data_IF_720374181305
#
_entry.id   IF_720374181305
#
_cell.length_a   1.000
_cell.length_b   1.000
_cell.length_c   1.000
_cell.angle_alpha   90.00
_cell.angle_beta   90.00
_cell.angle_gamma   90.00
#
_symmetry.space_group_name_H-M   'P 1'
#
loop_
_entity.id
_entity.type
_entity.pdbx_description
1 polymer ?
#
# COMPACT_ATOMS: atom_id res chain seq x y z
N UNK A 1 23.37 -2.49 -3.21
CA UNK A 1 22.21 -3.52 -2.58
C UNK A 1 20.96 -2.58 -3.03
N UNK A 2 20.06 -3.89 -3.30
CA UNK A 2 18.67 -2.95 -3.66
C UNK A 2 17.67 -4.12 -3.70
N UNK A 3 16.40 -3.65 -3.35
CA UNK A 3 15.41 -4.49 -3.29
C UNK A 3 14.10 -3.53 -3.98
N UNK A 4 13.29 -4.55 -4.63
CA UNK A 4 11.90 -3.75 -5.29
C UNK A 4 10.63 -4.16 -5.10
N UNK A 5 9.35 -3.74 -4.79
CA UNK A 5 8.60 -4.50 -4.29
C UNK A 5 7.72 -4.18 -5.68
N UNK A 6 6.82 -5.28 -6.46
CA UNK A 6 5.77 -5.16 -7.14
C UNK A 6 4.46 -5.59 -6.45
N UNK A 7 3.40 -4.48 -6.35
CA UNK A 7 2.35 -4.81 -5.73
C UNK A 7 0.98 -4.23 -6.59
N UNK A 8 0.55 -5.24 -6.71
CA UNK A 8 -0.98 -5.35 -7.85
C UNK A 8 -1.93 -5.54 -6.86
N UNK A 9 -3.09 -4.49 -6.88
CA UNK A 9 -4.33 -4.33 -5.77
C UNK A 9 -4.98 -3.39 -6.07
N UNK A 10 -6.10 -2.75 -4.97
CA UNK A 10 -7.33 -2.08 -5.06
C UNK A 10 -7.01 -0.97 -3.98
N UNK A 11 -6.89 0.46 -4.25
CA UNK A 11 -7.09 1.06 -3.53
C UNK A 11 -8.61 1.06 -2.80
N UNK A 12 -8.51 1.33 -1.26
CA UNK A 12 -9.52 1.06 0.19
C UNK A 12 -9.87 2.11 -0.13
N UNK A 13 -9.35 3.43 0.02
CA UNK A 13 -9.87 4.89 0.04
C UNK A 13 -9.43 5.54 -0.77
N UNK A 14 -10.05 7.54 -1.66
CA UNK A 14 -9.26 7.94 -2.57
C UNK A 14 -8.09 8.35 -1.79
N UNK A 15 -7.33 8.55 -2.88
CA UNK A 15 -5.67 9.29 -2.22
C UNK A 15 -6.14 10.36 -1.34
N UNK A 16 -5.20 10.95 -0.88
CA UNK A 16 -4.74 12.24 -0.05
C UNK A 16 -3.57 12.98 -0.57
N UNK A 17 -3.66 13.91 -0.58
CA UNK A 17 -2.65 14.48 -1.22
C UNK A 17 -2.51 15.64 -0.29
N UNK A 18 -0.63 16.13 -0.16
CA UNK A 18 -0.47 17.21 0.77
C UNK A 18 0.42 17.79 0.25
N UNK A 19 0.96 19.22 0.71
CA UNK A 19 2.75 19.93 0.53
C UNK A 19 3.24 19.49 1.42
N UNK A 20 4.30 19.02 1.28
CA UNK A 20 5.55 19.86 2.12
C UNK A 20 6.17 20.93 2.88
N UNK A 21 6.62 21.34 3.85
CA UNK A 21 7.06 22.39 4.05
C UNK A 21 7.72 23.31 3.21
N UNK A 22 8.44 21.96 2.25
CA UNK A 22 9.58 22.40 1.21
C UNK A 22 8.98 22.62 0.16
N UNK A 23 7.31 22.28 -0.02
CA UNK A 23 6.68 22.59 -1.12
C UNK A 23 6.40 21.54 -2.01
N UNK A 24 7.23 20.29 -1.65
CA UNK A 24 7.15 19.13 -2.41
C UNK A 24 5.72 18.28 -2.16
N UNK A 25 5.11 18.02 -3.14
CA UNK A 25 3.60 17.58 -2.94
C UNK A 25 4.11 15.98 -2.57
N UNK A 26 3.17 15.14 -1.85
CA UNK A 26 3.55 14.24 -1.46
C UNK A 26 1.60 13.56 -1.42
N UNK A 27 1.23 12.28 -1.91
CA UNK A 27 0.37 11.41 -2.21
C UNK A 27 -0.03 10.28 -1.48
N UNK A 28 -0.39 9.79 -0.17
CA UNK A 28 -0.84 8.31 0.13
C UNK A 28 -2.16 7.94 -0.02
N UNK A 29 -1.77 6.47 -0.34
CA UNK A 29 -3.00 5.95 -0.10
C UNK A 29 -2.88 4.18 0.38
N UNK A 30 -3.69 4.12 0.43
CA UNK A 30 -4.46 2.17 1.41
C UNK A 30 -4.59 1.35 -0.34
N UNK A 31 -4.04 0.40 -0.01
CA UNK A 31 -4.32 -0.40 -1.61
C UNK A 31 -3.83 -1.99 -0.80
N UNK A 32 -4.74 -2.78 -1.56
CA UNK A 32 -5.14 -3.86 -0.81
C UNK A 32 -5.09 -5.14 -1.75
N UNK A 33 -4.29 -6.22 -1.38
CA UNK A 33 -3.69 -7.37 -2.53
C UNK A 33 -4.43 -8.70 -1.89
N UNK A 34 -5.38 -9.32 -2.34
CA UNK A 34 -5.75 -11.05 -1.53
C UNK A 34 -5.51 -11.69 -2.78
N UNK A 35 -5.01 -12.82 -2.00
CA UNK A 35 -4.99 -13.93 -2.70
C UNK A 35 -6.25 -15.47 -1.97
N UNK A 36 -6.47 -15.76 -2.58
CA UNK A 36 -7.43 -17.34 -2.59
C UNK A 36 -7.06 -18.46 -2.82
N UNK A 37 -7.12 -19.41 -1.79
CA UNK A 37 -6.99 -20.73 -2.25
C UNK A 37 -7.66 -21.62 -1.25
N UNK A 38 -8.32 -22.86 -1.89
CA UNK A 38 -8.34 -24.21 -0.93
C UNK A 38 -7.37 -24.90 -0.14
N UNK A 39 -7.69 -24.81 1.37
CA UNK A 39 -6.68 -25.73 2.10
C UNK A 39 -7.33 -27.21 1.75
N UNK A 40 -6.02 -27.73 1.77
CA UNK A 40 -5.47 -29.07 1.26
C UNK A 40 -6.16 -29.83 2.07
N UNK A 41 -5.95 -29.82 3.37
CA UNK A 41 -6.58 -30.32 4.17
C UNK A 41 -8.36 -30.59 4.62
N UNK A 42 -8.95 -29.64 5.16
CA UNK A 42 -10.27 -29.17 5.27
C UNK A 42 -10.92 -28.87 3.89
N UNK A 43 -10.41 -28.44 2.42
CA UNK A 43 -11.44 -28.06 1.14
C UNK A 43 -11.86 -26.80 1.19
N UNK A 44 -11.55 -26.20 2.32
CA UNK A 44 -12.40 -24.84 2.94
C UNK A 44 -11.27 -23.76 2.15
N UNK A 45 -12.48 -22.73 1.39
CA UNK A 45 -12.11 -21.75 1.05
C UNK A 45 -11.34 -20.91 1.76
N UNK A 46 -9.62 -20.05 1.40
CA UNK A 46 -8.73 -19.61 2.61
C UNK A 46 -8.91 -17.78 1.44
N UNK A 47 -8.84 -17.42 2.23
CA UNK A 47 -8.81 -15.59 1.75
C UNK A 47 -7.44 -14.92 2.65
N UNK A 48 -6.86 -14.43 2.27
CA UNK A 48 -5.46 -13.51 2.63
C UNK A 48 -5.45 -12.45 1.89
N UNK A 49 -5.47 -11.28 2.56
CA UNK A 49 -5.58 -10.05 2.55
C UNK A 49 -4.64 -9.20 3.12
N UNK A 50 -3.47 -8.59 2.16
CA UNK A 50 -2.52 -7.70 2.36
C UNK A 50 -2.64 -6.04 2.60
N UNK A 51 -2.49 -5.38 3.08
CA UNK A 51 -2.64 -4.06 3.20
C UNK A 51 -1.68 -3.11 3.06
N UNK A 52 -1.28 -2.17 2.04
CA UNK A 52 0.10 -1.37 1.67
C UNK A 52 -0.48 -0.11 1.58
N UNK A 53 0.63 0.87 2.65
CA UNK A 53 0.51 1.75 2.41
C UNK A 53 1.44 2.36 1.45
N UNK A 54 1.00 3.56 0.69
CA UNK A 54 2.28 3.49 -0.45
C UNK A 54 2.30 5.17 -0.13
N UNK A 55 3.38 5.67 -0.36
CA UNK A 55 3.78 7.39 -0.69
C UNK A 55 4.20 7.55 -1.93
N UNK A 56 3.97 8.45 -2.38
CA UNK A 56 4.16 9.26 -3.50
C UNK A 56 4.74 9.87 -3.84
N UNK A 57 5.82 10.78 -4.12
CA UNK A 57 5.93 12.29 -4.24
C UNK A 57 6.54 12.90 -5.44
N UNK A 58 7.02 14.06 -5.78
CA UNK A 58 6.90 14.84 -6.66
C UNK A 58 5.52 15.24 -7.72
N UNK A 59 6.44 15.07 -8.95
CA UNK A 59 5.09 14.92 -9.98
C UNK A 59 4.40 14.14 -10.00
N UNK A 60 4.29 12.74 -9.57
CA UNK A 60 3.61 11.56 -9.63
C UNK A 60 2.51 11.58 -8.67
N UNK A 61 2.77 12.49 -7.55
CA UNK A 61 2.25 12.55 -6.47
C UNK A 61 0.81 13.24 -7.16
N UNK A 62 0.65 13.99 -7.67
CA UNK A 62 -0.20 15.37 -8.06
C UNK A 62 -1.17 14.36 -9.33
N UNK A 63 -0.31 13.46 -10.20
CA UNK A 63 -0.73 12.18 -11.11
C UNK A 63 -1.29 11.48 -10.16
N UNK A 64 -1.24 10.81 -9.06
CA UNK A 64 -2.18 9.82 -8.45
C UNK A 64 -3.07 10.60 -7.46
N UNK A 65 -3.24 11.65 -7.23
CA UNK A 65 -4.05 12.20 -7.02
C UNK A 65 -5.37 12.54 -7.73
N UNK A 66 -5.17 12.90 -8.91
CA UNK A 66 -5.84 13.16 -10.16
C UNK A 66 -6.60 12.07 -10.49
N UNK A 67 -5.95 11.23 -10.58
CA UNK A 67 -6.26 10.20 -11.71
C UNK A 67 -6.79 9.01 -11.22
N UNK A 68 -6.79 8.95 -9.98
CA UNK A 68 -6.52 7.74 -8.74
C UNK A 68 -7.66 8.06 -7.82
N UNK A 69 -8.99 6.74 -7.15
CA UNK A 69 -9.48 7.12 -6.56
C UNK A 69 -9.89 5.19 -6.05
N UNK A 70 -10.81 5.49 -4.70
CA UNK A 70 -11.25 4.54 -4.58
C UNK A 70 -11.32 3.11 -5.39
N UNK A 71 -11.19 1.64 -4.52
CA UNK A 71 -12.00 0.71 -5.66
C UNK A 71 -10.81 0.72 -7.05
N UNK A 72 -10.14 1.51 -7.57
CA UNK A 72 -9.29 0.79 -8.87
C UNK A 72 -8.42 0.15 -8.41
N UNK A 73 -7.83 -0.41 -9.43
CA UNK A 73 -6.49 -1.61 -9.23
C UNK A 73 -5.30 -0.52 -10.37
N UNK A 74 -4.48 -1.00 -9.34
CA UNK A 74 -3.53 -0.03 -9.64
C UNK A 74 -2.58 -1.28 -9.29
N UNK A 75 -1.05 -0.65 -10.24
CA UNK A 75 0.16 -1.76 -9.99
C UNK A 75 1.33 -0.58 -9.37
N UNK A 76 1.90 -0.86 -8.39
CA UNK A 76 3.07 0.06 -7.63
C UNK A 76 4.28 -0.82 -7.58
N UNK A 77 5.00 -0.03 -8.23
CA UNK A 77 6.33 -0.56 -8.35
C UNK A 77 7.16 0.56 -7.31
N UNK A 78 7.70 -0.03 -6.24
CA UNK A 78 8.50 0.66 -5.11
C UNK A 78 9.61 0.28 -4.39
N UNK A 79 9.72 0.74 -3.28
CA UNK A 79 10.77 -0.34 -2.16
C UNK A 79 9.76 -0.22 -0.41
N UNK A 80 9.94 -1.16 0.15
CA UNK A 80 9.66 -0.62 1.49
C UNK A 80 10.26 -0.16 2.52
N UNK A 81 9.78 1.16 3.24
CA UNK A 81 10.70 1.90 4.14
C UNK A 81 10.73 1.08 5.36
N UNK A 82 11.89 1.06 6.33
CA UNK A 82 12.44 0.49 6.75
C UNK A 82 11.98 0.93 7.99
N UNK A 83 11.62 0.27 9.10
CA UNK A 83 11.46 0.69 10.58
C UNK A 83 12.79 0.89 11.58
N UNK A 84 13.10 1.96 11.69
CA UNK A 84 14.58 1.89 12.26
C UNK A 84 14.98 0.99 13.79
N UNK A 85 13.81 0.92 14.44
CA UNK A 85 13.66 0.14 15.32
C UNK A 85 14.09 -1.36 15.15
N UNK A 86 13.62 -1.59 14.17
CA UNK A 86 13.62 -3.25 14.24
C UNK A 86 14.80 -3.80 12.75
N UNK A 87 14.41 -3.03 12.09
CA UNK A 87 15.41 -3.37 10.86
C UNK A 87 14.47 -3.92 9.51
N UNK A 88 13.44 -4.27 10.03
CA UNK A 88 12.21 -4.62 9.01
C UNK A 88 11.50 -4.16 8.64
N UNK A 89 10.54 -4.08 7.70
CA UNK A 89 9.25 -3.02 6.81
C UNK A 89 9.04 -2.35 7.92
N UNK A 90 8.56 -1.03 7.64
CA UNK A 90 7.73 -0.23 9.06
C UNK A 90 6.33 -0.88 8.64
N UNK A 91 5.26 -1.03 10.00
CA UNK A 91 4.22 -1.20 9.81
C UNK A 91 3.35 -0.66 10.65
N UNK A 92 2.29 -0.21 10.63
CA UNK A 92 1.08 0.48 11.62
C UNK A 92 -0.11 -0.17 11.67
N UNK A 93 -0.81 -0.20 12.74
CA UNK A 93 -1.78 -0.67 13.04
C UNK A 93 -3.20 0.33 12.27
N UNK A 94 -3.77 -0.66 11.15
CA UNK A 94 -5.20 0.18 11.15
C UNK A 94 -6.16 -0.19 12.13
N UNK A 95 -7.37 0.77 11.49
CA UNK A 95 -8.33 0.93 12.49
C UNK A 95 -9.25 -0.63 12.62
N UNK A 96 -9.06 -1.05 12.03
CA UNK A 96 -9.63 -2.89 12.55
C UNK A 96 -8.44 -3.58 13.24
N UNK A 97 -7.38 -2.90 13.75
CA UNK A 97 -6.55 -3.25 14.65
C UNK A 97 -5.27 -4.10 14.08
N UNK A 98 -5.65 -4.39 12.42
CA UNK A 98 -4.54 -5.43 11.52
C UNK A 98 -2.94 -4.21 11.21
N UNK A 99 -2.20 -5.47 11.78
CA UNK A 99 -0.58 -4.54 11.65
C UNK A 99 -0.50 -4.34 9.94
N UNK A 100 0.09 -3.67 9.58
CA UNK A 100 0.49 -3.30 7.88
C UNK A 100 1.49 -2.56 7.41
N UNK A 101 2.11 -3.20 6.37
CA UNK A 101 3.31 -3.01 5.91
C UNK A 101 3.17 -1.58 4.86
#
# INVERSE_FOLDING_TARGET
MYHKVIVVGNLGRDPEMRYMPDGTAVTQFSMATSRKWNDRNTGQPVEETIWFRVSVWGRQAEAVNQYLSKGRTVIVEGHLRADPQTGGPRLWAGQDGAMRA
#
